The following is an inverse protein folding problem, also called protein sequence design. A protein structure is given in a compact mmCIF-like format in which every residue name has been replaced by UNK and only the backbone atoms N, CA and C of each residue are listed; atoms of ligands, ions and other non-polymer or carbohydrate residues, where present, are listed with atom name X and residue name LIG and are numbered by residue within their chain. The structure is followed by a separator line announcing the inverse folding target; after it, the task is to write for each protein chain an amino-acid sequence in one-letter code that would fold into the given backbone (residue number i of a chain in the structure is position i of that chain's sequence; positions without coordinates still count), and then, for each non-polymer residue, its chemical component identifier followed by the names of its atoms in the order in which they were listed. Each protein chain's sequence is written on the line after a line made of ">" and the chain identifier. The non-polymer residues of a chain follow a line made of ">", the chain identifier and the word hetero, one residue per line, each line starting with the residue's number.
data_IF_750042629095
#
_entry.id   IF_750042629095
#
_cell.length_a   1.000
_cell.length_b   1.000
_cell.length_c   1.000
_cell.angle_alpha   90.00
_cell.angle_beta   90.00
_cell.angle_gamma   90.00
#
_symmetry.space_group_name_H-M   'P 1'
#
loop_
_entity.id
_entity.type
_entity.pdbx_description
1 polymer ?
#
# COMPACT_ATOMS: atom_id res chain seq x y z
N UNK A 1 26.89 -18.70 -6.11
CA UNK A 1 26.66 -18.30 -4.56
C UNK A 1 25.15 -17.27 -4.56
N UNK A 2 24.25 -17.28 -3.55
CA UNK A 2 23.28 -16.31 -3.64
C UNK A 2 24.14 -15.18 -3.11
N UNK A 3 23.70 -13.80 -4.00
CA UNK A 3 24.73 -12.94 -2.88
C UNK A 3 23.83 -12.18 -2.14
N UNK A 4 24.35 -12.27 -0.66
CA UNK A 4 23.83 -11.06 0.23
C UNK A 4 23.45 -10.27 0.12
N UNK A 5 21.78 -10.05 0.79
CA UNK A 5 21.43 -8.67 0.55
C UNK A 5 21.58 -7.70 1.55
N UNK A 6 22.59 -6.91 1.75
CA UNK A 6 22.74 -5.07 2.76
C UNK A 6 22.13 -4.44 2.17
N UNK A 7 22.27 -3.24 3.38
CA UNK A 7 21.71 -1.78 2.93
C UNK A 7 22.38 -1.63 1.87
N UNK A 8 23.58 -1.85 1.77
CA UNK A 8 24.22 -1.15 0.20
C UNK A 8 23.62 -1.97 -0.84
N UNK A 9 23.26 -2.76 -1.02
CA UNK A 9 22.71 -3.47 -2.46
C UNK A 9 21.27 -3.17 -2.40
N UNK A 10 20.83 -2.77 -1.49
CA UNK A 10 19.54 -2.35 -1.25
C UNK A 10 19.49 -1.11 -2.32
N UNK A 11 20.24 -0.41 -1.44
CA UNK A 11 20.33 1.30 -2.37
C UNK A 11 20.81 1.11 -3.75
N UNK A 12 21.94 0.46 -3.85
CA UNK A 12 22.22 0.17 -5.84
C UNK A 12 20.90 -0.33 -5.98
N UNK A 13 20.16 -1.07 -5.76
CA UNK A 13 19.02 -1.64 -6.39
C UNK A 13 17.84 -0.46 -6.57
N UNK A 14 17.82 0.17 -5.55
CA UNK A 14 16.82 1.66 -6.08
C UNK A 14 17.24 2.22 -6.77
N UNK A 15 18.53 2.90 -7.02
CA UNK A 15 19.27 3.61 -7.67
C UNK A 15 19.22 3.25 -9.74
N UNK A 16 19.08 1.60 -9.43
CA UNK A 16 19.92 1.26 -10.82
C UNK A 16 17.84 1.31 -11.11
N UNK A 17 16.84 1.50 -10.56
CA UNK A 17 15.60 1.33 -10.94
C UNK A 17 15.11 2.60 -11.15
N UNK A 18 15.53 3.89 -10.03
CA UNK A 18 15.59 5.05 -10.32
C UNK A 18 16.24 5.32 -11.84
N UNK A 19 17.39 4.73 -11.73
CA UNK A 19 18.15 4.81 -13.85
C UNK A 19 16.77 4.28 -14.43
N UNK A 20 16.24 3.46 -14.76
CA UNK A 20 15.10 2.76 -15.74
C UNK A 20 13.89 3.42 -15.80
N UNK A 21 13.46 4.46 -14.20
CA UNK A 21 12.35 5.07 -14.42
C UNK A 21 11.91 6.29 -14.02
N UNK A 22 13.11 6.66 -13.89
CA UNK A 22 12.68 8.28 -13.11
C UNK A 22 12.63 8.40 -11.15
N UNK A 23 13.02 8.87 -10.86
CA UNK A 23 13.32 9.30 -9.49
C UNK A 23 11.50 8.95 -9.13
N UNK A 24 11.13 8.43 -7.96
CA UNK A 24 9.90 8.69 -7.15
C UNK A 24 10.13 9.49 -5.70
N UNK A 25 9.12 10.41 -5.58
CA UNK A 25 8.80 11.28 -4.36
C UNK A 25 7.57 11.37 -4.32
N UNK A 26 7.58 10.87 -2.54
CA UNK A 26 6.12 10.98 -1.77
C UNK A 26 5.52 12.25 -1.94
N UNK A 27 5.85 13.35 -1.16
CA UNK A 27 5.23 14.67 -1.17
C UNK A 27 4.51 15.12 -2.75
N UNK A 28 5.18 14.64 -4.07
CA UNK A 28 5.00 14.72 -4.95
C UNK A 28 3.43 14.13 -5.43
N UNK A 29 3.95 12.93 -5.10
CA UNK A 29 2.82 11.70 -5.64
C UNK A 29 1.55 11.77 -5.07
N UNK A 30 1.88 11.85 -3.06
CA UNK A 30 0.91 12.05 -2.31
C UNK A 30 0.79 12.61 -1.40
N UNK A 31 1.36 14.39 -1.37
CA UNK A 31 1.90 14.91 -0.61
C UNK A 31 0.75 15.61 0.03
N UNK A 32 -0.07 14.73 1.46
CA UNK A 32 -0.74 15.56 2.41
C UNK A 32 -0.33 16.13 3.63
N UNK A 33 0.13 16.69 3.83
CA UNK A 33 0.14 17.33 5.27
C UNK A 33 -0.85 17.06 6.17
N UNK A 34 -0.16 15.60 6.69
CA UNK A 34 -1.50 15.18 7.92
C UNK A 34 -1.72 15.95 8.69
N UNK A 35 -1.44 17.42 8.77
CA UNK A 35 -1.72 18.40 9.36
C UNK A 35 -3.01 18.99 9.50
N UNK A 36 -2.53 19.45 7.70
CA UNK A 36 -3.05 20.35 6.76
C UNK A 36 -4.77 19.84 6.35
N UNK A 37 -5.03 18.41 6.32
CA UNK A 37 -5.83 17.80 6.10
C UNK A 37 -7.03 16.72 7.21
N UNK A 38 -7.30 17.55 8.04
CA UNK A 38 -8.22 16.35 9.22
C UNK A 38 -9.35 15.43 8.15
N UNK A 39 -8.51 14.15 8.09
CA UNK A 39 -10.02 13.26 7.71
C UNK A 39 -8.70 12.75 6.36
N UNK A 40 -7.85 13.37 5.76
CA UNK A 40 -6.79 12.87 4.88
C UNK A 40 -6.46 11.64 4.99
N UNK A 41 -5.84 11.34 5.99
CA UNK A 41 -5.49 10.23 6.14
C UNK A 41 -6.65 9.12 6.19
N UNK A 42 -8.12 9.32 6.39
CA UNK A 42 -9.22 8.32 6.92
C UNK A 42 -9.64 8.26 4.98
N UNK A 43 -9.02 9.21 3.95
CA UNK A 43 -9.58 9.16 2.33
C UNK A 43 -8.73 8.03 1.83
N UNK A 44 -7.68 8.02 2.17
CA UNK A 44 -6.11 6.90 2.20
C UNK A 44 -6.62 6.06 3.05
N UNK A 45 -7.26 5.16 3.78
CA UNK A 45 -7.86 4.12 4.21
C UNK A 45 -8.36 3.45 3.23
N UNK A 46 -9.91 4.49 3.40
CA UNK A 46 -11.26 3.97 2.42
C UNK A 46 -10.62 3.74 0.87
N UNK A 47 -9.54 4.82 0.37
CA UNK A 47 -9.34 4.42 -1.17
C UNK A 47 -8.74 2.76 -1.13
N UNK A 48 -7.51 2.42 -0.30
CA UNK A 48 -6.86 1.71 0.09
C UNK A 48 -7.86 0.35 0.38
N UNK A 49 -8.48 0.20 0.95
CA UNK A 49 -10.12 -0.39 1.34
C UNK A 49 -10.72 -0.63 -0.11
N UNK A 50 -11.35 -0.42 -1.03
CA UNK A 50 -11.03 0.23 -2.26
C UNK A 50 -10.42 -0.16 -3.21
N UNK A 51 -9.25 -0.59 -3.14
CA UNK A 51 -8.61 -0.75 -4.40
C UNK A 51 -7.50 -2.57 -4.17
N UNK A 52 -8.61 -3.00 -2.94
CA UNK A 52 -8.05 -4.64 -2.82
C UNK A 52 -8.71 -5.35 -3.13
N UNK A 53 -7.62 -6.19 -4.47
CA UNK A 53 -8.04 -7.26 -5.94
C UNK A 53 -8.97 -6.53 -6.61
N UNK A 54 -8.78 -5.05 -7.34
CA UNK A 54 -9.12 -4.04 -8.22
C UNK A 54 -8.36 -3.51 -8.68
N UNK A 55 -8.62 -3.60 -10.49
CA UNK A 55 -7.87 -3.00 -10.73
C UNK A 55 -7.83 -1.07 -10.90
N UNK A 56 -6.74 -0.48 -10.88
CA UNK A 56 -6.51 0.75 -10.61
C UNK A 56 -7.84 1.81 -10.99
N UNK A 57 -8.27 1.88 -12.12
CA UNK A 57 -9.69 2.35 -12.90
C UNK A 57 -11.00 2.19 -12.11
N UNK A 58 -10.69 0.69 -11.52
CA UNK A 58 -12.40 1.03 -10.99
C UNK A 58 -12.35 1.02 -9.51
N UNK A 59 -10.92 1.24 -9.19
CA UNK A 59 -10.65 1.80 -7.44
C UNK A 59 -10.79 3.38 -7.63
N UNK A 60 -10.04 4.56 -8.91
CA UNK A 60 -10.52 5.73 -8.87
C UNK A 60 -12.45 5.80 -8.80
N UNK A 61 -12.85 5.32 -10.17
CA UNK A 61 -14.29 5.09 -10.32
C UNK A 61 -15.19 4.92 -8.86
N UNK A 62 -14.87 3.77 -8.54
CA UNK A 62 -15.43 3.75 -7.08
C UNK A 62 -14.93 4.46 -5.32
N UNK A 63 -13.90 5.57 -5.79
CA UNK A 63 -13.27 6.58 -4.94
C UNK A 63 -14.10 7.58 -5.07
N UNK A 64 -14.39 7.94 -6.72
CA UNK A 64 -14.80 8.95 -6.75
C UNK A 64 -16.54 8.85 -6.93
N UNK A 65 -17.06 7.92 -6.93
CA UNK A 65 -18.28 7.40 -6.76
C UNK A 65 -18.43 7.74 -5.46
N UNK A 66 -17.72 6.96 -4.48
CA UNK A 66 -18.32 7.56 -2.94
C UNK A 66 -18.08 8.64 -2.28
N UNK A 67 -17.30 9.63 -2.36
CA UNK A 67 -16.92 10.80 -2.23
C UNK A 67 -17.78 11.91 -2.85
N UNK A 68 -18.41 11.55 -3.73
CA UNK A 68 -19.14 12.62 -4.82
C UNK A 68 -20.81 12.06 -4.12
N UNK A 69 -21.30 11.05 -3.59
CA UNK A 69 -22.58 10.01 -3.04
C UNK A 69 -22.90 11.26 -1.48
N UNK A 70 -21.60 11.05 -0.95
CA UNK A 70 -21.75 11.28 0.59
C UNK A 70 -20.96 12.26 1.04
N UNK A 71 -21.26 13.65 1.67
CA UNK A 71 -20.83 15.13 2.01
C UNK A 71 -19.69 14.79 3.53
N UNK A 72 -19.66 13.93 3.65
CA UNK A 72 -18.85 13.65 4.77
C UNK A 72 -18.53 12.10 5.55
N UNK A 73 -17.49 11.45 6.14
CA UNK A 73 -17.33 10.51 7.00
C UNK A 73 -18.44 10.06 7.92
N UNK A 74 -19.59 10.82 8.67
CA UNK A 74 -20.24 10.74 9.13
C UNK A 74 -21.60 10.17 8.28
N UNK A 75 -21.45 10.55 7.02
CA UNK A 75 -22.95 10.07 5.98
C UNK A 75 -22.49 8.44 5.71
N UNK A 76 -21.28 8.66 5.58
CA UNK A 76 -20.40 7.52 5.09
C UNK A 76 -20.88 6.12 6.23
N UNK A 77 -20.60 6.53 7.11
CA UNK A 77 -20.74 5.66 8.40
C UNK A 77 -22.39 4.71 8.29
N UNK A 78 -23.12 6.11 8.57
CA UNK A 78 -24.71 5.95 9.02
C UNK A 78 -24.98 5.35 7.62
N UNK A 79 -25.09 5.20 6.57
CA UNK A 79 -25.57 5.08 5.13
C UNK A 79 -25.90 3.54 5.55
N UNK A 80 -27.10 3.41 4.85
CA UNK A 80 -27.56 1.92 4.86
C UNK A 80 -26.40 0.96 3.88
N UNK A 81 -26.17 -0.17 4.12
CA UNK A 81 -25.27 -0.99 3.71
C UNK A 81 -25.50 -1.40 2.62
N UNK A 82 -26.53 -1.14 1.43
CA UNK A 82 -26.90 -1.86 0.34
C UNK A 82 -26.68 -0.83 -0.07
N UNK A 83 -26.93 0.63 0.08
CA UNK A 83 -26.89 1.67 -0.67
C UNK A 83 -25.58 1.98 -0.77
N UNK A 84 -24.76 1.90 0.62
CA UNK A 84 -23.13 2.17 0.23
C UNK A 84 -22.41 1.12 -0.69
N UNK A 85 -23.22 -0.09 -0.88
CA UNK A 85 -22.57 -1.41 -1.47
C UNK A 85 -22.64 -1.04 -2.88
N UNK A 86 -23.73 -0.33 -3.35
CA UNK A 86 -24.59 0.01 -4.62
C UNK A 86 -23.40 0.84 -5.02
N UNK A 87 -23.19 1.78 -4.12
CA UNK A 87 -22.06 3.09 -5.09
C UNK A 87 -21.06 2.66 -4.80
N UNK A 88 -20.14 1.56 -4.27
CA UNK A 88 -18.65 1.14 -4.69
C UNK A 88 -18.49 0.33 -5.51
N UNK A 89 -19.98 -0.53 -6.22
CA UNK A 89 -20.23 -1.82 -6.97
C UNK A 89 -18.70 -2.05 -7.75
N UNK A 90 -18.52 -1.39 -8.27
CA UNK A 90 -17.15 -1.25 -9.51
C UNK A 90 -16.17 -1.62 -8.82
N UNK A 91 -16.03 -1.61 -7.38
CA UNK A 91 -14.28 -1.83 -6.84
C UNK A 91 -14.53 -3.37 -6.36
N UNK A 92 -15.87 -3.67 -7.04
CA UNK A 92 -15.62 -5.82 -6.59
C UNK A 92 -15.89 -5.67 -5.11
N UNK A 93 -16.66 -7.30 -4.79
CA UNK A 93 -16.92 -7.19 -3.77
C UNK A 93 -17.75 -6.61 -2.56
N UNK A 94 -18.85 -5.63 -3.12
CA UNK A 94 -19.06 -4.44 -2.55
C UNK A 94 -19.70 -4.75 -0.96
N UNK A 95 -20.46 -5.83 -0.79
CA UNK A 95 -21.05 -6.00 0.74
C UNK A 95 -19.67 -6.17 1.79
N UNK A 96 -18.69 -6.96 1.46
CA UNK A 96 -17.29 -6.73 2.29
C UNK A 96 -16.73 -5.75 2.40
N UNK A 97 -16.80 -4.45 1.12
CA UNK A 97 -16.01 -3.11 1.34
C UNK A 97 -16.56 -2.43 1.89
N UNK A 98 -18.01 -2.56 1.39
CA UNK A 98 -19.23 -1.16 2.66
C UNK A 98 -18.95 -1.74 4.00
N UNK A 99 -19.14 -2.63 4.62
CA UNK A 99 -18.65 -3.29 5.90
C UNK A 99 -17.64 -2.73 6.51
N UNK A 100 -16.74 -3.37 5.70
CA UNK A 100 -15.27 -2.97 5.97
C UNK A 100 -14.91 -1.11 6.23
N UNK A 101 -15.49 -0.40 5.32
CA UNK A 101 -15.59 0.80 5.05
C UNK A 101 -16.22 1.39 6.17
N UNK A 102 -17.54 0.75 6.83
CA UNK A 102 -18.24 1.60 8.12
C UNK A 102 -17.36 1.31 9.44
N UNK A 103 -17.03 0.00 9.44
CA UNK A 103 -16.00 -0.57 10.66
C UNK A 103 -14.88 0.56 10.67
N UNK A 104 -14.25 0.80 9.76
CA UNK A 104 -13.11 1.38 10.17
C UNK A 104 -13.70 2.69 10.35
N UNK A 105 -14.20 3.53 10.36
CA UNK A 105 -15.03 4.75 10.09
C UNK A 105 -15.28 4.85 11.48
N UNK A 106 -16.12 3.84 12.19
CA UNK A 106 -16.73 3.87 13.77
C UNK A 106 -15.75 3.61 14.52
N UNK A 107 -14.80 2.57 14.36
CA UNK A 107 -13.16 2.31 15.12
C UNK A 107 -12.94 4.25 14.94
N UNK A 108 -12.47 4.46 13.93
CA UNK A 108 -11.92 6.00 14.12
C UNK A 108 -12.69 7.00 14.84
N UNK A 109 -14.01 7.09 14.84
CA UNK A 109 -14.79 8.28 15.14
C UNK A 109 -14.88 7.59 16.75
N UNK A 110 -14.29 6.54 17.45
CA UNK A 110 -14.72 6.06 18.70
C UNK A 110 -13.26 6.31 19.31
N UNK A 111 -12.05 5.82 18.66
CA UNK A 111 -10.53 6.36 19.00
C UNK A 111 -11.20 7.79 19.22
N UNK A 112 -10.97 8.81 18.29
CA UNK A 112 -10.85 10.09 18.23
C UNK A 112 -12.12 11.07 19.28
N UNK A 113 -12.81 9.99 19.58
CA UNK A 113 -13.93 10.69 20.69
C UNK A 113 -15.38 11.99 19.79
N UNK A 114 -15.30 11.25 18.22
CA UNK A 114 -16.80 11.54 17.63
C UNK A 114 -15.49 12.34 15.83
N UNK A 115 -14.57 12.53 15.82
CA UNK A 115 -14.01 13.24 14.79
C UNK A 115 -13.46 11.88 14.31
N UNK A 116 -13.52 12.04 12.34
CA UNK A 116 -13.10 11.08 11.30
C UNK A 116 -11.52 11.84 11.32
N UNK A 117 -10.08 11.59 11.73
CA UNK A 117 -9.07 11.72 11.68
C UNK A 117 -8.28 10.92 11.63
N UNK A 118 -7.35 10.33 11.26
CA UNK A 118 -6.28 9.49 11.73
C UNK A 118 -4.86 9.92 11.64
N UNK A 119 -4.81 11.76 12.20
CA UNK A 119 -3.68 12.07 12.62
C UNK A 119 -3.24 11.78 13.83
N UNK A 120 -4.29 11.06 14.82
CA UNK A 120 -3.23 10.37 16.21
C UNK A 120 -2.10 9.70 15.85
N UNK A 121 -2.21 8.86 14.72
CA UNK A 121 -1.08 7.84 14.04
C UNK A 121 -0.26 8.41 13.70
N UNK A 122 0.32 9.90 13.72
CA UNK A 122 1.50 10.51 13.57
C UNK A 122 2.37 10.40 14.51
N UNK A 123 1.34 10.87 15.48
CA UNK A 123 2.03 10.92 17.23
C UNK A 123 2.88 9.44 17.48
N UNK A 124 2.05 8.57 17.29
CA UNK A 124 2.58 6.69 17.17
C UNK A 124 3.62 6.25 16.83
N UNK A 125 4.53 5.31 17.67
CA UNK A 125 5.57 4.36 16.55
C UNK A 125 5.00 3.87 16.12
N UNK A 126 5.62 3.14 14.84
CA UNK A 126 5.24 2.64 13.60
C UNK A 126 4.57 1.27 13.77
N UNK A 127 5.05 0.53 14.23
CA UNK A 127 4.28 -0.60 15.02
C UNK A 127 3.51 -0.27 15.89
N UNK A 128 2.93 0.77 16.60
CA UNK A 128 1.99 1.06 17.47
C UNK A 128 0.88 0.99 16.51
N UNK A 129 1.46 2.25 15.86
CA UNK A 129 0.22 2.73 14.63
C UNK A 129 -0.38 1.79 13.89
N UNK A 130 0.55 0.16 13.12
CA UNK A 130 0.23 -0.64 12.32
C UNK A 130 -0.58 -1.72 13.48
N UNK A 131 -0.43 -2.13 14.66
CA UNK A 131 -1.10 -2.98 15.54
C UNK A 131 -2.33 -1.92 15.42
N UNK A 132 -2.40 -1.21 16.01
CA UNK A 132 -3.48 -0.38 15.74
C UNK A 132 -4.91 -0.14 14.92
N UNK A 133 -4.35 0.13 13.33
CA UNK A 133 -5.11 -0.17 12.21
C UNK A 133 -5.32 -1.49 11.76
N UNK A 134 -4.28 -2.72 12.26
CA UNK A 134 -4.50 -3.85 12.11
C UNK A 134 -5.71 -4.53 12.94
N UNK A 135 -5.84 -4.28 13.97
CA UNK A 135 -6.69 -4.46 14.94
C UNK A 135 -8.52 -4.00 14.27
N UNK A 136 -8.84 -3.05 13.32
CA UNK A 136 -9.66 -3.10 12.34
C UNK A 136 -10.00 -4.24 11.69
N UNK A 137 -11.45 -4.87 11.61
CA UNK A 137 -11.39 -6.12 11.26
C UNK A 137 -11.88 -5.82 9.57
N UNK A 138 -11.01 -6.13 8.99
CA UNK A 138 -10.92 -6.31 7.65
C UNK A 138 -9.34 -4.86 7.03
N UNK A 139 -9.15 -4.68 7.90
CA UNK A 139 -7.75 -3.87 7.67
C UNK A 139 -6.67 -5.11 7.93
N UNK A 140 -6.11 -5.52 6.73
CA UNK A 140 -4.46 -6.17 7.24
C UNK A 140 -3.34 -5.55 6.76
N UNK A 141 -2.26 -5.97 7.73
CA UNK A 141 -0.59 -5.58 7.30
C UNK A 141 -0.37 -4.87 6.13
N UNK A 142 -0.90 -5.24 4.52
CA UNK A 142 -0.66 -4.77 4.08
C UNK A 142 -1.21 -3.23 3.85
N UNK A 143 -2.71 -3.00 4.28
CA UNK A 143 -3.78 -1.94 3.84
C UNK A 143 -3.24 -1.11 5.04
N UNK A 144 -2.73 -1.73 6.04
CA UNK A 144 -2.01 -0.95 7.31
C UNK A 144 -1.14 0.01 6.94
N UNK A 145 0.26 -1.05 6.19
CA UNK A 145 1.61 -0.31 5.93
C UNK A 145 1.36 0.96 4.90
N UNK A 146 0.30 0.13 3.42
CA UNK A 146 -0.06 1.68 2.57
C UNK A 146 -0.83 2.58 3.45
N UNK A 147 -1.66 2.56 4.26
CA UNK A 147 -1.50 3.78 4.83
C UNK A 147 -0.65 4.73 5.52
N UNK A 148 0.24 4.22 6.47
CA UNK A 148 1.39 4.79 6.99
C UNK A 148 2.32 5.30 6.33
N UNK A 149 2.91 4.35 5.19
CA UNK A 149 3.76 4.54 4.84
C UNK A 149 3.07 5.99 3.49
N UNK A 150 2.26 5.83 2.87
CA UNK A 150 1.82 7.01 1.76
C UNK A 150 1.13 8.45 2.31
N UNK A 151 0.56 8.22 3.56
CA UNK A 151 0.00 9.18 4.54
C UNK A 151 0.64 9.94 5.29
N UNK A 152 1.26 9.23 5.95
CA UNK A 152 2.41 9.61 7.26
C UNK A 152 3.48 9.82 6.99
N UNK A 153 3.90 8.81 6.06
CA UNK A 153 5.46 8.57 5.51
C UNK A 153 6.38 7.82 6.66
N UNK A 154 6.00 6.69 7.73
CA UNK A 154 5.97 6.09 8.77
C UNK A 154 6.72 4.83 7.47
N UNK A 155 8.32 4.66 7.95
CA UNK A 155 8.48 3.31 7.32
C UNK A 155 8.38 2.00 7.20
N UNK A 156 7.37 1.78 6.70
CA UNK A 156 6.55 0.48 6.29
C UNK A 156 6.42 -0.25 4.80
N UNK A 157 6.85 -0.97 4.54
CA UNK A 157 7.15 -1.81 3.50
C UNK A 157 5.40 -2.36 2.74
N UNK A 158 4.82 -1.77 2.15
CA UNK A 158 3.34 -2.60 1.91
C UNK A 158 4.07 -3.66 0.83
N UNK A 159 3.81 -5.03 1.32
CA UNK A 159 3.67 -6.27 -0.02
C UNK A 159 2.54 -6.46 -0.58
N UNK A 160 2.34 -6.03 -1.68
CA UNK A 160 1.32 -6.29 -3.21
C UNK A 160 2.11 -7.86 -3.85
N UNK A 161 1.55 -8.16 -4.47
CA UNK A 161 1.49 -9.41 -5.31
C UNK A 161 2.60 -8.84 -6.28
N UNK A 162 2.45 -7.26 -6.67
CA UNK A 162 3.61 -7.08 -7.72
C UNK A 162 5.02 -6.82 -6.84
N UNK A 163 5.28 -6.44 -5.80
CA UNK A 163 5.87 -6.14 -4.88
C UNK A 163 6.67 -7.82 -4.23
N UNK A 164 6.12 -8.50 -4.01
CA UNK A 164 6.01 -10.01 -3.49
C UNK A 164 6.87 -10.96 -4.61
N UNK A 165 6.08 -10.56 -5.75
CA UNK A 165 6.71 -11.39 -7.18
C UNK A 165 7.98 -10.62 -7.49
N UNK A 166 8.45 -9.15 -7.14
CA UNK A 166 9.79 -8.73 -8.03
C UNK A 166 10.61 -9.23 -6.65
N UNK A 167 10.60 -8.98 -5.31
CA UNK A 167 11.73 -9.89 -4.61
C UNK A 167 11.93 -10.93 -4.24
N UNK A 168 10.83 -11.49 -4.66
CA UNK A 168 11.38 -12.58 -5.13
C UNK A 168 12.02 -13.43 -5.69
N UNK A 169 12.17 -12.77 -7.20
CA UNK A 169 12.59 -13.10 -8.47
C UNK A 169 14.33 -12.24 -8.13
N UNK A 170 14.48 -11.62 -7.58
CA UNK A 170 15.64 -10.33 -7.08
C UNK A 170 16.25 -10.86 -6.05
N UNK A 171 15.81 -12.36 -5.19
CA UNK A 171 16.44 -12.80 -4.39
C UNK A 171 16.28 -12.17 -2.88
N UNK A 172 15.51 -11.20 -3.14
CA UNK A 172 15.40 -9.87 -2.14
C UNK A 172 14.45 -10.53 -1.01
N UNK A 173 13.43 -11.66 -1.09
CA UNK A 173 12.91 -11.87 -0.05
C UNK A 173 13.60 -13.33 -0.44
N UNK A 174 13.09 -14.78 0.31
CA UNK A 174 13.07 -15.73 -0.19
C UNK A 174 12.31 -16.50 -1.10
N UNK A 175 12.21 -17.41 -2.16
CA UNK A 175 11.42 -17.39 -2.66
C UNK A 175 9.64 -18.42 -2.29
N UNK A 176 9.93 -19.08 -1.43
CA UNK A 176 8.87 -20.11 -0.51
C UNK A 176 8.57 -19.02 0.47
N UNK A 177 8.95 -17.59 0.70
CA UNK A 177 8.23 -16.87 1.68
C UNK A 177 7.27 -17.04 1.50
N UNK A 178 6.20 -16.65 2.87
CA UNK A 178 4.75 -16.21 2.77
C UNK A 178 4.88 -14.94 2.65
N UNK A 179 3.41 -14.55 2.29
CA UNK A 179 3.56 -13.04 2.35
C UNK A 179 3.91 -12.17 3.43
N UNK A 180 3.55 -12.76 4.40
CA UNK A 180 3.85 -12.09 5.74
C UNK A 180 5.80 -12.40 5.81
N UNK A 181 5.80 -13.61 5.57
CA UNK A 181 7.23 -13.47 5.83
C UNK A 181 7.96 -12.44 4.85
N UNK A 182 7.15 -12.06 3.63
CA UNK A 182 8.21 -10.98 2.81
C UNK A 182 7.85 -9.91 3.64
N UNK A 183 6.66 -9.00 4.26
CA UNK A 183 6.33 -8.18 4.99
C UNK A 183 7.58 -7.75 5.76
N UNK A 184 8.13 -8.54 6.74
CA UNK A 184 9.00 -8.69 7.50
C UNK A 184 10.92 -8.81 6.98
N UNK A 185 10.83 -9.23 6.20
CA UNK A 185 12.24 -9.46 5.51
C UNK A 185 12.25 -8.25 5.07
N UNK A 186 11.52 -7.59 3.99
CA UNK A 186 11.47 -6.59 3.39
C UNK A 186 11.44 -4.97 4.56
N UNK A 187 10.69 -5.17 5.63
CA UNK A 187 10.77 -4.10 7.18
C UNK A 187 12.32 -4.20 7.36
N UNK A 188 13.05 -5.70 7.84
CA UNK A 188 13.95 -5.10 8.21
C UNK A 188 15.18 -4.77 6.99
N UNK A 189 15.18 -5.31 5.99
CA UNK A 189 16.56 -5.22 5.02
C UNK A 189 16.32 -3.55 4.13
N UNK A 190 14.83 -2.77 3.82
CA UNK A 190 14.71 -2.04 3.18
C UNK A 190 15.20 -0.78 4.07
N UNK A 191 16.15 0.13 4.11
CA UNK A 191 16.37 1.63 4.83
C UNK A 191 14.64 1.87 5.04
N UNK A 192 14.77 2.95 5.61
CA UNK A 192 13.38 3.40 6.04
C UNK A 192 13.01 4.02 4.78
N UNK A 193 13.98 5.49 4.88
CA UNK A 193 13.65 6.37 3.91
C UNK A 193 13.49 5.76 2.41
N UNK A 194 13.63 4.46 2.21
CA UNK A 194 13.24 3.91 0.80
C UNK A 194 11.98 2.92 0.74
N UNK A 195 11.74 2.94 1.81
CA UNK A 195 10.37 2.25 1.74
C UNK A 195 9.35 2.54 1.41
N UNK A 196 9.21 3.78 0.64
CA UNK A 196 8.11 4.80 -0.03
C UNK A 196 8.85 3.99 -1.37
N UNK A 197 9.60 4.75 -2.21
CA UNK A 197 9.56 5.15 -3.73
C UNK A 197 10.54 3.54 -4.24
N UNK A 198 10.57 2.42 -3.11
CA UNK A 198 11.05 1.48 -3.42
C UNK A 198 10.08 0.37 -3.62
N UNK A 199 8.82 0.61 -3.10
CA UNK A 199 7.49 0.01 -2.81
C UNK A 199 7.01 0.35 -4.45
N UNK A 200 7.07 1.33 -5.20
CA UNK A 200 6.28 2.23 -6.13
C UNK A 200 7.16 1.77 -7.03
N UNK A 201 8.66 1.90 -7.00
CA UNK A 201 9.43 1.25 -8.78
C UNK A 201 9.22 -0.22 -8.54
N UNK A 202 9.71 -1.01 -7.41
CA UNK A 202 9.15 -2.53 -7.39
C UNK A 202 7.74 -2.79 -8.00
N UNK A 203 6.51 -1.98 -8.03
CA UNK A 203 5.10 -2.57 -8.42
C UNK A 203 5.35 -2.08 -9.99
N UNK A 204 5.89 -0.72 -10.49
CA UNK A 204 6.55 -0.27 -11.34
C UNK A 204 7.21 -1.44 -12.50
N UNK A 205 8.10 -2.01 -12.24
CA UNK A 205 9.04 -3.11 -12.46
C UNK A 205 7.87 -4.14 -13.10
N UNK A 206 7.23 -4.63 -11.49
CA UNK A 206 6.72 -5.55 -11.63
C UNK A 206 5.01 -5.78 -12.95
N UNK A 207 4.92 -4.40 -13.01
CA UNK A 207 3.84 -4.26 -13.93
C UNK A 207 4.33 -4.18 -15.39
N UNK A 208 5.46 -3.46 -15.75
CA UNK A 208 5.93 -2.95 -17.29
C UNK A 208 6.74 -4.50 -17.25
N UNK A 209 7.71 -5.13 -16.84
CA UNK A 209 8.67 -5.87 -16.76
C UNK A 209 8.86 -7.68 -16.39
N UNK A 210 9.07 -7.33 -15.29
CA UNK A 210 8.53 -8.29 -14.36
C UNK A 210 6.88 -9.33 -13.94
N UNK A 211 6.25 -9.01 -15.06
CA UNK A 211 4.96 -9.83 -15.24
C UNK A 211 5.15 -11.31 -14.77
N UNK A 212 3.90 -11.74 -14.56
CA UNK A 212 3.74 -13.00 -13.83
C UNK A 212 3.86 -14.13 -14.58
N UNK A 213 3.48 -13.86 -15.97
CA UNK A 213 3.07 -15.09 -16.81
C UNK A 213 4.44 -14.67 -17.92
N UNK A 214 4.82 -13.58 -18.28
CA UNK A 214 5.67 -13.40 -19.59
C UNK A 214 6.88 -12.63 -19.10
N UNK A 215 7.50 -12.62 -18.40
CA UNK A 215 8.39 -11.71 -17.79
C UNK A 215 9.62 -11.24 -19.46
N UNK A 216 9.63 -9.76 -19.15
CA UNK A 216 10.65 -9.14 -19.93
C UNK A 216 11.47 -8.86 -19.51
N UNK A 217 13.12 -9.37 -19.34
CA UNK A 217 14.20 -9.53 -18.91
C UNK A 217 15.50 -9.03 -19.57
N UNK A 218 14.96 -8.58 -20.39
CA UNK A 218 15.98 -7.79 -21.28
C UNK A 218 15.94 -5.99 -21.19
N UNK A 219 16.53 -6.00 -19.69
CA UNK A 219 17.09 -4.36 -18.96
C UNK A 219 18.01 -5.09 -17.95
N UNK A 220 18.57 -3.88 -17.37
CA UNK A 220 20.05 -4.23 -16.85
C UNK A 220 19.75 -4.22 -15.54
N UNK A 221 18.64 -3.92 -14.91
CA UNK A 221 17.93 -4.50 -13.69
C UNK A 221 17.85 -5.99 -13.48
N UNK A 222 17.22 -6.41 -14.26
CA UNK A 222 17.08 -8.00 -14.23
C UNK A 222 18.07 -8.66 -14.58
N UNK A 223 19.23 -8.52 -15.64
CA UNK A 223 20.73 -8.84 -15.55
C UNK A 223 21.49 -8.59 -14.73
N UNK A 224 21.22 -7.71 -13.71
CA UNK A 224 21.94 -7.68 -12.11
C UNK A 224 21.34 -8.20 -11.06
N UNK A 225 19.92 -8.43 -11.11
CA UNK A 225 19.05 -9.02 -9.65
C UNK A 225 18.06 -9.71 -10.46
N UNK A 226 17.77 -10.65 -10.88
CA UNK A 226 17.29 -11.56 -11.74
C UNK A 226 17.90 -12.97 -11.35
N UNK A 227 17.16 -13.95 -10.09
CA UNK A 227 17.70 -15.24 -10.15
C UNK A 227 16.80 -16.01 -10.86
N UNK A 228 15.66 -15.45 -11.81
CA UNK A 228 14.71 -16.80 -12.00
C UNK A 228 15.24 -17.30 -13.53
N UNK A 229 14.68 -18.52 -13.48
CA UNK A 229 15.50 -19.35 -14.52
C UNK A 229 14.32 -19.11 -15.96
N UNK A 230 13.42 -18.09 -15.71
CA UNK A 230 12.60 -17.59 -16.99
C UNK A 230 13.08 -16.41 -17.23
N UNK A 231 14.20 -16.22 -17.12
CA UNK A 231 14.87 -14.85 -17.60
C UNK A 231 15.83 -15.01 -18.59
#
# INVERSE_FOLDING_TARGET
>A
MAQEWTEQRVRQLHDDLVSLYEPIDREETHGADPEAEPGAGVRQLLTTILSQNVADENTRRASESLFDTYETYADIEAADQDELAETIRVAGLPDQKSARIQRSLEAIREETGGAYSLAFLDAMGTDEAKDWLTEIKGVGPKTASVVLNFHFGKPTMAVDTHVERVSKRFGLVPENATNQRAHDVLGERVPDELTYPLHVLLIRHGRTYCTARSPDCDNPVCDQYCGCENC
#
